data_IF_633475253833
#
_entry.id   IF_633475253833
#
_cell.length_a   1.000
_cell.length_b   1.000
_cell.length_c   1.000
_cell.angle_alpha   90.00
_cell.angle_beta   90.00
_cell.angle_gamma   90.00
#
_symmetry.space_group_name_H-M   'P 1'
#
loop_
_entity.id
_entity.type
_entity.pdbx_description
1 polymer ?
2 water ?
#
# COMPACT_ATOMS: atom_id res chain seq x y z
N UNK A 35 10.57 20.67 -15.56
CA UNK A 35 11.67 20.39 -14.64
C UNK A 35 11.98 18.86 -14.73
N UNK A 36 13.10 18.48 -14.15
CA UNK A 36 13.68 17.18 -14.34
C UNK A 36 13.48 16.56 -12.95
N UNK A 37 12.54 15.63 -12.83
CA UNK A 37 12.11 15.15 -11.51
C UNK A 37 12.67 13.81 -11.24
N UNK A 38 12.90 13.51 -9.98
CA UNK A 38 13.17 12.13 -9.59
C UNK A 38 12.12 11.14 -10.11
N UNK A 39 10.87 11.60 -10.09
CA UNK A 39 9.78 10.89 -10.78
C UNK A 39 9.97 11.04 -12.30
N UNK A 40 10.46 9.97 -12.91
CA UNK A 40 10.88 10.03 -14.31
C UNK A 40 9.75 10.16 -15.25
N UNK A 41 8.52 9.89 -14.83
CA UNK A 41 7.39 10.05 -15.78
C UNK A 41 6.77 11.46 -15.72
N UNK A 42 7.15 12.24 -14.72
CA UNK A 42 6.52 13.51 -14.52
C UNK A 42 6.78 14.45 -15.68
N UNK A 43 5.85 14.51 -16.63
CA UNK A 43 5.95 15.42 -17.78
C UNK A 43 5.46 16.83 -17.53
N UNK A 44 5.10 17.12 -16.30
CA UNK A 44 4.43 18.36 -16.02
C UNK A 44 5.27 19.32 -15.23
N UNK A 45 4.55 20.21 -14.57
CA UNK A 45 5.14 21.36 -13.98
C UNK A 45 5.23 21.32 -12.45
N UNK A 46 4.50 20.43 -11.79
CA UNK A 46 4.56 20.41 -10.34
C UNK A 46 5.10 19.11 -9.74
N UNK A 47 5.73 19.28 -8.59
CA UNK A 47 6.35 18.18 -7.88
C UNK A 47 5.33 17.09 -7.51
N UNK A 48 4.26 17.51 -6.88
CA UNK A 48 3.19 16.59 -6.48
C UNK A 48 2.34 16.27 -7.71
N UNK A 49 2.09 14.97 -7.89
CA UNK A 49 1.31 14.40 -8.97
C UNK A 49 0.27 13.42 -8.37
N UNK A 50 -0.97 13.57 -8.78
CA UNK A 50 -2.04 12.67 -8.40
C UNK A 50 -1.89 11.36 -9.13
N UNK A 51 -2.59 10.33 -8.65
CA UNK A 51 -2.47 9.05 -9.31
C UNK A 51 -3.02 9.05 -10.72
N UNK A 52 -4.07 9.83 -10.97
CA UNK A 52 -4.66 9.90 -12.30
C UNK A 52 -3.78 10.61 -13.30
N UNK A 53 -3.13 11.68 -12.85
CA UNK A 53 -2.27 12.43 -13.71
C UNK A 53 -1.04 11.57 -13.97
N UNK A 54 -0.58 10.89 -12.94
CA UNK A 54 0.58 9.99 -13.13
C UNK A 54 0.29 8.81 -14.07
N UNK A 55 -0.91 8.29 -14.00
CA UNK A 55 -1.36 7.26 -14.93
C UNK A 55 -1.36 7.79 -16.37
N UNK A 56 -1.83 8.99 -16.55
CA UNK A 56 -1.79 9.66 -17.85
C UNK A 56 -0.36 9.76 -18.37
N UNK A 57 0.55 10.26 -17.54
CA UNK A 57 1.94 10.39 -17.97
C UNK A 57 2.56 9.04 -18.34
N UNK A 58 2.33 8.01 -17.52
CA UNK A 58 2.91 6.72 -17.78
C UNK A 58 2.37 6.15 -19.10
N UNK A 59 1.06 6.32 -19.34
CA UNK A 59 0.44 5.79 -20.55
C UNK A 59 0.82 6.54 -21.80
N UNK A 60 1.20 7.80 -21.66
CA UNK A 60 1.79 8.52 -22.78
C UNK A 60 3.17 7.98 -23.15
N UNK A 61 3.93 7.59 -22.16
CA UNK A 61 5.27 7.08 -22.41
C UNK A 61 5.22 5.66 -22.98
N UNK A 62 4.24 4.84 -22.60
CA UNK A 62 4.19 3.43 -23.07
C UNK A 62 2.77 2.88 -23.16
N UNK A 63 2.00 3.42 -24.11
CA UNK A 63 0.56 3.16 -24.14
C UNK A 63 0.19 1.70 -24.23
N UNK A 64 0.97 0.92 -24.97
CA UNK A 64 0.61 -0.45 -25.29
C UNK A 64 1.34 -1.51 -24.50
N UNK A 65 2.21 -1.14 -23.56
CA UNK A 65 2.75 -2.15 -22.67
C UNK A 65 1.66 -2.56 -21.69
N UNK A 66 1.82 -3.74 -21.14
CA UNK A 66 0.91 -4.27 -20.19
C UNK A 66 1.10 -3.60 -18.85
N UNK A 67 -0.02 -3.14 -18.27
CA UNK A 67 -0.05 -2.52 -16.95
C UNK A 67 -0.39 -3.49 -15.83
N UNK A 68 -1.41 -4.31 -16.06
CA UNK A 68 -1.87 -5.25 -15.07
C UNK A 68 -2.11 -6.58 -15.75
N UNK A 69 -1.67 -7.65 -15.09
CA UNK A 69 -1.95 -9.01 -15.51
C UNK A 69 -2.71 -9.67 -14.38
N UNK A 70 -3.84 -10.29 -14.69
CA UNK A 70 -4.67 -10.90 -13.66
C UNK A 70 -4.93 -12.38 -13.93
N UNK A 71 -4.57 -13.25 -12.98
CA UNK A 71 -4.81 -14.71 -13.04
C UNK A 71 -5.98 -15.06 -12.13
N UNK A 72 -7.04 -15.67 -12.68
CA UNK A 72 -8.42 -15.57 -12.11
C UNK A 72 -8.98 -16.85 -11.46
N UNK A 75 -6.27 -20.32 -13.02
CA UNK A 75 -5.70 -20.40 -14.36
C UNK A 75 -6.02 -19.15 -15.21
N UNK A 76 -7.31 -18.81 -15.33
CA UNK A 76 -7.81 -17.80 -16.31
C UNK A 76 -7.11 -16.42 -16.25
N UNK A 77 -6.46 -16.02 -17.35
CA UNK A 77 -5.61 -14.82 -17.41
C UNK A 77 -6.24 -13.65 -18.21
N UNK A 78 -6.29 -12.45 -17.62
CA UNK A 78 -6.65 -11.21 -18.35
C UNK A 78 -5.55 -10.13 -18.22
N UNK A 79 -5.49 -9.21 -19.19
CA UNK A 79 -4.47 -8.16 -19.19
C UNK A 79 -5.06 -6.82 -19.56
N UNK A 80 -4.37 -5.76 -19.20
CA UNK A 80 -4.80 -4.43 -19.60
C UNK A 80 -3.57 -3.55 -19.78
N UNK A 81 -3.56 -2.79 -20.87
CA UNK A 81 -2.44 -1.93 -21.17
C UNK A 81 -2.54 -0.64 -20.37
N UNK A 82 -1.46 0.14 -20.31
CA UNK A 82 -1.49 1.41 -19.61
C UNK A 82 -2.53 2.31 -20.23
N UNK A 83 -2.62 2.28 -21.56
CA UNK A 83 -3.61 3.11 -22.22
C UNK A 83 -5.06 2.73 -21.90
N UNK A 84 -5.39 1.44 -21.88
CA UNK A 84 -6.75 1.03 -21.51
C UNK A 84 -7.08 1.41 -20.08
N UNK A 85 -6.13 1.19 -19.19
CA UNK A 85 -6.30 1.45 -17.78
C UNK A 85 -6.63 2.93 -17.63
N UNK A 86 -5.80 3.75 -18.23
CA UNK A 86 -6.05 5.16 -18.24
C UNK A 86 -7.45 5.51 -18.79
N UNK A 87 -7.78 5.01 -19.97
CA UNK A 87 -9.02 5.39 -20.62
C UNK A 87 -10.24 4.86 -19.87
N UNK A 88 -10.23 3.59 -19.44
CA UNK A 88 -11.40 3.05 -18.74
C UNK A 88 -11.66 3.72 -17.42
N UNK A 89 -10.61 4.13 -16.70
CA UNK A 89 -10.74 4.71 -15.35
C UNK A 89 -11.25 6.12 -15.51
N UNK A 90 -10.90 6.76 -16.63
CA UNK A 90 -11.44 8.10 -16.94
C UNK A 90 -12.92 8.03 -17.31
N UNK A 91 -13.28 7.10 -18.18
CA UNK A 91 -14.69 6.87 -18.50
C UNK A 91 -15.52 6.57 -17.26
N UNK A 92 -15.00 5.73 -16.37
CA UNK A 92 -15.72 5.39 -15.17
C UNK A 92 -15.82 6.61 -14.22
N UNK A 93 -14.80 7.47 -14.19
CA UNK A 93 -14.87 8.70 -13.39
C UNK A 93 -15.97 9.65 -13.83
N UNK A 94 -16.20 9.73 -15.14
CA UNK A 94 -17.27 10.55 -15.71
C UNK A 94 -18.66 10.06 -15.26
N UNK A 95 -18.79 8.75 -15.21
CA UNK A 95 -19.96 8.16 -14.63
C UNK A 95 -20.11 8.53 -13.14
N UNK A 96 -19.02 8.55 -12.37
CA UNK A 96 -19.14 8.97 -10.98
C UNK A 96 -19.57 10.43 -10.95
N UNK A 97 -18.99 11.23 -11.81
CA UNK A 97 -19.24 12.65 -11.82
C UNK A 97 -20.68 12.96 -12.16
N UNK A 98 -21.24 12.32 -13.18
CA UNK A 98 -22.67 12.45 -13.50
C UNK A 98 -23.56 12.07 -12.31
N UNK A 99 -23.18 11.04 -11.57
CA UNK A 99 -23.91 10.63 -10.39
C UNK A 99 -23.58 11.39 -9.13
N UNK A 100 -22.88 12.51 -9.27
CA UNK A 100 -22.59 13.38 -8.13
C UNK A 100 -21.74 12.71 -7.04
N UNK A 101 -20.91 11.77 -7.43
CA UNK A 101 -19.85 11.22 -6.59
C UNK A 101 -18.59 12.08 -6.77
N UNK A 102 -18.12 12.67 -5.68
CA UNK A 102 -17.00 13.59 -5.76
C UNK A 102 -16.41 13.85 -4.39
N UNK A 103 -15.76 15.00 -4.23
CA UNK A 103 -15.26 15.35 -2.89
C UNK A 103 -16.41 15.24 -1.89
N UNK A 104 -16.16 14.69 -0.71
CA UNK A 104 -17.25 14.46 0.27
C UNK A 104 -17.93 13.10 0.09
N UNK A 105 -17.80 12.47 -1.09
CA UNK A 105 -18.42 11.13 -1.28
C UNK A 105 -17.49 10.03 -0.82
N UNK A 106 -18.07 8.91 -0.41
CA UNK A 106 -17.31 7.73 -0.05
C UNK A 106 -17.83 6.55 -0.83
N UNK A 107 -16.95 5.84 -1.52
CA UNK A 107 -17.33 4.74 -2.35
C UNK A 107 -16.75 3.47 -1.78
N UNK A 108 -17.63 2.60 -1.32
CA UNK A 108 -17.29 1.29 -0.83
C UNK A 108 -16.98 0.34 -2.00
N UNK A 109 -15.86 -0.36 -1.92
CA UNK A 109 -15.38 -1.19 -3.01
C UNK A 109 -15.10 -2.58 -2.47
N UNK A 110 -15.82 -3.59 -2.99
CA UNK A 110 -15.70 -4.96 -2.50
C UNK A 110 -15.42 -5.92 -3.64
N UNK A 111 -14.70 -5.48 -4.67
CA UNK A 111 -14.23 -6.42 -5.68
C UNK A 111 -13.03 -7.18 -5.12
N UNK A 112 -12.81 -8.40 -5.59
CA UNK A 112 -11.55 -9.08 -5.21
C UNK A 112 -10.30 -8.42 -5.88
N UNK A 113 -9.14 -9.07 -5.83
CA UNK A 113 -7.97 -8.57 -6.57
C UNK A 113 -8.12 -8.77 -8.11
N UNK A 114 -8.51 -7.75 -8.85
CA UNK A 114 -8.90 -7.92 -10.26
C UNK A 114 -8.56 -6.63 -10.97
N UNK A 115 -8.46 -6.67 -12.29
CA UNK A 115 -8.35 -5.46 -13.09
C UNK A 115 -9.44 -4.45 -12.70
N UNK A 116 -10.66 -4.94 -12.49
CA UNK A 116 -11.81 -4.04 -12.30
C UNK A 116 -11.68 -3.26 -11.00
N UNK A 117 -11.13 -3.92 -9.99
CA UNK A 117 -10.87 -3.23 -8.74
C UNK A 117 -9.90 -2.06 -8.99
N UNK A 118 -8.85 -2.31 -9.81
CA UNK A 118 -7.80 -1.34 -10.06
C UNK A 118 -8.42 -0.16 -10.79
N UNK A 119 -9.21 -0.48 -11.82
CA UNK A 119 -9.92 0.57 -12.54
C UNK A 119 -10.79 1.41 -11.61
N UNK A 120 -11.55 0.75 -10.75
CA UNK A 120 -12.45 1.45 -9.85
C UNK A 120 -11.73 2.46 -8.96
N UNK A 121 -10.56 2.08 -8.45
CA UNK A 121 -9.83 2.98 -7.57
C UNK A 121 -9.39 4.20 -8.32
N UNK A 122 -8.83 4.00 -9.50
CA UNK A 122 -8.36 5.17 -10.24
C UNK A 122 -9.55 6.10 -10.57
N UNK A 123 -10.72 5.50 -10.78
CA UNK A 123 -11.90 6.29 -11.17
C UNK A 123 -12.42 7.06 -9.97
N UNK A 124 -12.40 6.43 -8.84
CA UNK A 124 -12.80 7.10 -7.63
C UNK A 124 -11.95 8.32 -7.33
N UNK A 125 -10.65 8.15 -7.44
CA UNK A 125 -9.75 9.22 -7.19
C UNK A 125 -9.78 10.31 -8.28
N UNK A 126 -9.97 9.93 -9.55
CA UNK A 126 -10.10 10.90 -10.59
C UNK A 126 -11.33 11.80 -10.43
N UNK A 127 -12.30 11.35 -9.64
CA UNK A 127 -13.49 12.11 -9.39
C UNK A 127 -13.40 12.90 -8.06
N UNK A 128 -12.30 12.76 -7.33
CA UNK A 128 -12.12 13.43 -6.06
C UNK A 128 -12.70 12.73 -4.88
N UNK A 129 -13.23 11.54 -5.09
CA UNK A 129 -13.93 10.83 -4.02
C UNK A 129 -12.96 9.96 -3.19
N UNK A 130 -13.49 9.39 -2.12
CA UNK A 130 -12.77 8.62 -1.14
C UNK A 130 -13.06 7.13 -1.29
N UNK A 131 -12.01 6.35 -1.37
CA UNK A 131 -12.07 4.94 -1.69
C UNK A 131 -12.15 4.19 -0.39
N UNK A 132 -13.07 3.24 -0.28
CA UNK A 132 -13.28 2.51 0.95
C UNK A 132 -13.36 1.03 0.65
N UNK A 133 -12.21 0.36 0.67
CA UNK A 133 -12.27 -1.06 0.35
C UNK A 133 -12.60 -2.01 1.51
N UNK A 134 -13.19 -3.15 1.16
CA UNK A 134 -13.45 -4.22 2.10
C UNK A 134 -13.32 -5.52 1.37
N UNK A 135 -13.20 -6.61 2.13
CA UNK A 135 -13.12 -7.93 1.55
C UNK A 135 -14.35 -8.23 0.70
N UNK A 136 -14.17 -8.84 -0.47
CA UNK A 136 -15.31 -9.41 -1.20
C UNK A 136 -15.99 -10.55 -0.43
N UNK A 137 -15.38 -11.05 0.64
CA UNK A 137 -16.02 -12.02 1.49
C UNK A 137 -16.53 -11.41 2.78
N UNK A 138 -16.59 -10.09 2.91
CA UNK A 138 -17.11 -9.50 4.13
C UNK A 138 -18.47 -10.08 4.40
N UNK A 139 -18.75 -10.37 5.67
CA UNK A 139 -20.07 -10.89 6.05
C UNK A 139 -21.12 -9.75 6.05
N UNK A 140 -22.39 -10.12 6.00
CA UNK A 140 -23.47 -9.15 5.95
C UNK A 140 -23.47 -8.20 7.14
N UNK A 141 -23.18 -8.71 8.34
CA UNK A 141 -23.16 -7.82 9.53
C UNK A 141 -21.99 -6.84 9.46
N UNK A 142 -20.93 -7.20 8.75
CA UNK A 142 -19.80 -6.26 8.64
C UNK A 142 -20.09 -5.19 7.63
N UNK A 143 -20.72 -5.55 6.52
CA UNK A 143 -21.18 -4.56 5.55
C UNK A 143 -22.13 -3.59 6.24
N UNK A 144 -23.00 -4.11 7.09
CA UNK A 144 -24.03 -3.35 7.76
C UNK A 144 -23.39 -2.39 8.73
N UNK A 145 -22.53 -2.90 9.60
CA UNK A 145 -21.72 -2.05 10.46
C UNK A 145 -20.90 -0.96 9.73
N UNK A 146 -20.31 -1.30 8.59
CA UNK A 146 -19.52 -0.30 7.86
C UNK A 146 -20.40 0.80 7.27
N UNK A 147 -21.53 0.42 6.70
CA UNK A 147 -22.51 1.40 6.20
C UNK A 147 -23.10 2.27 7.30
N UNK A 148 -23.37 1.66 8.44
CA UNK A 148 -23.98 2.36 9.58
C UNK A 148 -22.96 3.29 10.24
N UNK A 149 -21.67 2.98 10.17
CA UNK A 149 -20.62 3.85 10.73
C UNK A 149 -20.13 4.97 9.78
N UNK A 150 -19.92 4.63 8.51
CA UNK A 150 -19.31 5.56 7.53
C UNK A 150 -20.32 6.17 6.61
N UNK A 151 -21.45 5.49 6.34
CA UNK A 151 -22.53 6.01 5.47
C UNK A 151 -22.04 6.33 4.10
N UNK A 152 -21.51 5.31 3.42
CA UNK A 152 -21.06 5.48 2.06
C UNK A 152 -22.17 5.86 1.12
N UNK A 153 -21.82 6.54 0.05
CA UNK A 153 -22.73 7.05 -0.97
C UNK A 153 -22.93 6.14 -2.19
N UNK A 154 -21.98 5.26 -2.49
CA UNK A 154 -22.09 4.34 -3.64
C UNK A 154 -21.19 3.18 -3.43
N UNK A 155 -21.23 2.23 -4.33
CA UNK A 155 -20.43 1.05 -4.18
C UNK A 155 -20.13 0.29 -5.47
N UNK A 156 -19.01 -0.46 -5.41
CA UNK A 156 -18.69 -1.43 -6.38
C UNK A 156 -18.75 -2.74 -5.61
N UNK A 157 -19.66 -3.61 -6.01
CA UNK A 157 -19.88 -4.86 -5.26
C UNK A 157 -20.64 -5.80 -6.16
N UNK A 158 -20.45 -7.10 -5.96
CA UNK A 158 -21.19 -8.09 -6.77
C UNK A 158 -22.59 -8.27 -6.27
N UNK A 159 -22.77 -8.22 -4.94
CA UNK A 159 -24.09 -8.32 -4.33
C UNK A 159 -24.63 -6.90 -4.06
N UNK A 160 -25.85 -6.60 -4.55
CA UNK A 160 -26.43 -5.26 -4.53
C UNK A 160 -26.79 -4.78 -3.15
N UNK A 161 -26.21 -3.65 -2.76
CA UNK A 161 -26.47 -3.07 -1.46
C UNK A 161 -27.52 -2.00 -1.65
N UNK A 162 -28.68 -2.10 -1.01
CA UNK A 162 -29.75 -1.07 -1.18
C UNK A 162 -29.43 0.31 -0.57
N UNK A 163 -30.13 1.31 -1.04
CA UNK A 163 -30.08 2.63 -0.50
C UNK A 163 -28.92 3.47 -0.90
N UNK A 164 -28.19 3.13 -1.93
CA UNK A 164 -27.04 3.91 -2.32
C UNK A 164 -27.32 4.62 -3.62
N UNK A 165 -26.40 5.44 -4.07
CA UNK A 165 -26.57 6.12 -5.35
C UNK A 165 -26.41 5.14 -6.54
N UNK A 166 -25.44 4.25 -6.46
CA UNK A 166 -25.36 3.15 -7.38
C UNK A 166 -24.64 2.04 -6.68
N UNK A 167 -24.77 0.84 -7.22
CA UNK A 167 -24.01 -0.31 -6.73
C UNK A 167 -23.69 -1.18 -7.95
N UNK A 168 -22.50 -1.03 -8.49
CA UNK A 168 -22.16 -1.66 -9.77
C UNK A 168 -21.33 -2.92 -9.54
N UNK A 169 -21.72 -3.99 -10.24
CA UNK A 169 -20.94 -5.21 -10.31
C UNK A 169 -19.74 -4.97 -11.24
N UNK A 170 -18.87 -5.98 -11.31
CA UNK A 170 -17.66 -5.87 -12.13
C UNK A 170 -18.03 -5.82 -13.61
N UNK A 171 -19.07 -6.55 -14.00
CA UNK A 171 -19.60 -6.53 -15.39
C UNK A 171 -20.27 -5.22 -15.72
N UNK A 172 -21.00 -4.69 -14.74
CA UNK A 172 -21.70 -3.43 -14.90
C UNK A 172 -20.77 -2.23 -15.07
N UNK A 173 -19.51 -2.28 -14.61
CA UNK A 173 -18.67 -1.10 -14.79
C UNK A 173 -18.38 -0.79 -16.27
N UNK A 174 -18.29 -1.83 -17.10
CA UNK A 174 -18.09 -1.63 -18.56
C UNK A 174 -19.30 -0.95 -19.20
N UNK A 175 -20.48 -1.29 -18.71
CA UNK A 175 -21.70 -0.69 -19.25
C UNK A 175 -21.76 0.78 -18.84
N UNK A 176 -21.33 1.07 -17.60
CA UNK A 176 -21.33 2.44 -17.09
C UNK A 176 -20.36 3.32 -17.84
N UNK A 177 -19.33 2.68 -18.39
CA UNK A 177 -18.32 3.34 -19.18
C UNK A 177 -18.79 3.73 -20.56
N UNK A 178 -19.68 2.93 -21.11
CA UNK A 178 -19.99 3.01 -22.52
C UNK A 178 -20.47 4.39 -22.91
N UNK A 179 -19.79 5.01 -23.87
CA UNK A 179 -20.26 6.25 -24.47
C UNK A 179 -19.52 7.46 -23.94
N UNK A 180 -18.85 7.32 -22.80
CA UNK A 180 -18.29 8.48 -22.07
C UNK A 180 -16.94 8.95 -22.61
N UNK A 181 -16.58 10.20 -22.36
CA UNK A 181 -15.30 10.74 -22.84
C UNK A 181 -14.10 9.87 -22.39
N UNK A 182 -13.21 9.59 -23.33
CA UNK A 182 -11.93 8.92 -23.03
C UNK A 182 -10.88 9.84 -22.43
N UNK A 183 -11.16 11.14 -22.36
CA UNK A 183 -10.27 12.10 -21.76
C UNK A 183 -10.46 12.18 -20.23
N UNK A 184 -9.39 12.22 -19.46
CA UNK A 184 -9.58 12.25 -18.01
C UNK A 184 -10.29 13.50 -17.61
N UNK A 185 -11.19 13.44 -16.62
CA UNK A 185 -11.68 14.70 -16.07
C UNK A 185 -10.53 15.56 -15.56
N UNK A 186 -10.73 16.88 -15.61
CA UNK A 186 -9.67 17.82 -15.24
C UNK A 186 -9.05 17.38 -13.88
N UNK A 187 -7.73 17.49 -13.76
CA UNK A 187 -7.01 16.93 -12.61
C UNK A 187 -7.55 17.48 -11.31
N UNK A 188 -7.62 16.67 -10.27
CA UNK A 188 -8.14 17.15 -9.00
C UNK A 188 -7.68 16.25 -7.88
N UNK A 189 -7.73 16.80 -6.68
CA UNK A 189 -7.32 16.10 -5.49
C UNK A 189 -8.45 15.29 -4.91
N UNK A 190 -8.09 14.21 -4.21
CA UNK A 190 -9.04 13.36 -3.53
C UNK A 190 -8.61 13.27 -2.08
N UNK A 191 -9.22 14.09 -1.23
CA UNK A 191 -8.86 14.13 0.18
C UNK A 191 -10.15 14.20 1.00
N UNK A 192 -10.42 13.16 1.78
CA UNK A 192 -9.58 12.01 2.09
C UNK A 192 -9.51 11.01 0.95
N UNK A 193 -8.41 10.32 0.80
CA UNK A 193 -8.33 9.47 -0.37
C UNK A 193 -8.77 8.06 -0.05
N UNK A 194 -8.65 7.67 1.22
CA UNK A 194 -9.02 6.33 1.62
C UNK A 194 -9.48 6.19 3.05
N UNK A 195 -10.41 5.27 3.24
CA UNK A 195 -10.79 4.80 4.56
C UNK A 195 -10.61 3.32 4.48
N UNK A 196 -9.89 2.75 5.46
CA UNK A 196 -9.67 1.31 5.45
C UNK A 196 -10.05 0.70 6.79
N UNK A 197 -10.22 -0.61 6.81
CA UNK A 197 -10.81 -1.28 7.96
C UNK A 197 -9.84 -2.21 8.62
N UNK A 198 -9.52 -2.02 9.90
CA UNK A 198 -8.78 -3.05 10.68
C UNK A 198 -9.43 -3.32 12.05
N UNK A 204 -16.61 -3.94 17.07
CA UNK A 204 -15.50 -4.83 16.70
C UNK A 204 -14.57 -4.23 15.59
N UNK A 205 -15.11 -3.39 14.69
CA UNK A 205 -14.35 -2.89 13.53
C UNK A 205 -13.77 -1.57 13.81
N UNK A 206 -12.55 -1.30 13.32
CA UNK A 206 -11.93 0.05 13.36
C UNK A 206 -11.63 0.55 11.97
N UNK A 207 -11.87 1.83 11.76
CA UNK A 207 -11.76 2.45 10.47
C UNK A 207 -10.71 3.51 10.53
N UNK A 208 -9.81 3.50 9.56
CA UNK A 208 -8.71 4.44 9.51
C UNK A 208 -8.89 5.34 8.30
N UNK A 209 -8.88 6.63 8.51
CA UNK A 209 -9.09 7.56 7.42
C UNK A 209 -7.79 8.34 7.13
N UNK A 210 -7.39 8.34 5.87
CA UNK A 210 -6.25 9.07 5.38
C UNK A 210 -6.63 10.42 4.87
N UNK A 211 -6.44 11.43 5.70
CA UNK A 211 -6.85 12.81 5.40
C UNK A 211 -5.77 13.54 4.61
N UNK A 212 -5.42 12.98 3.47
CA UNK A 212 -4.48 13.60 2.61
C UNK A 212 -4.79 13.15 1.21
N UNK A 213 -4.44 13.99 0.24
CA UNK A 213 -4.76 13.59 -1.12
C UNK A 213 -3.85 12.45 -1.53
N UNK A 214 -4.36 11.52 -2.32
CA UNK A 214 -3.50 10.53 -2.92
C UNK A 214 -2.59 11.19 -3.98
N UNK A 215 -1.53 10.46 -4.29
CA UNK A 215 -0.45 10.97 -5.12
C UNK A 215 0.86 11.07 -4.40
N UNK A 216 1.90 11.45 -5.14
CA UNK A 216 3.22 11.51 -4.58
C UNK A 216 4.05 12.62 -5.22
N UNK A 217 4.99 13.11 -4.43
CA UNK A 217 6.03 13.97 -4.94
C UNK A 217 7.38 13.22 -4.93
N UNK A 218 8.41 13.87 -5.46
CA UNK A 218 9.75 13.31 -5.52
C UNK A 218 10.29 12.79 -4.20
N UNK A 219 10.11 13.56 -3.13
CA UNK A 219 10.62 13.20 -1.80
C UNK A 219 9.95 11.92 -1.28
N UNK A 220 8.64 11.79 -1.49
CA UNK A 220 7.90 10.65 -1.00
C UNK A 220 8.20 9.43 -1.88
N UNK A 221 8.32 9.60 -3.18
CA UNK A 221 8.75 8.46 -4.04
C UNK A 221 10.14 7.93 -3.66
N UNK A 222 11.08 8.85 -3.47
CA UNK A 222 12.43 8.49 -3.13
C UNK A 222 12.39 7.75 -1.83
N UNK A 223 11.64 8.30 -0.90
CA UNK A 223 11.59 7.72 0.42
C UNK A 223 10.94 6.32 0.41
N UNK A 224 9.88 6.14 -0.37
CA UNK A 224 9.21 4.85 -0.55
C UNK A 224 10.19 3.81 -1.17
N UNK A 225 10.95 4.29 -2.13
CA UNK A 225 11.91 3.46 -2.78
C UNK A 225 13.05 3.03 -1.80
N UNK A 226 13.56 3.96 -1.00
CA UNK A 226 14.53 3.61 0.02
C UNK A 226 14.02 2.65 1.09
N UNK A 227 12.76 2.73 1.48
CA UNK A 227 12.27 1.81 2.51
C UNK A 227 11.78 0.48 2.01
N UNK A 228 11.33 0.40 0.75
CA UNK A 228 10.68 -0.82 0.24
C UNK A 228 11.56 -1.63 -0.67
N UNK A 229 12.55 -0.96 -1.26
CA UNK A 229 13.36 -1.58 -2.26
C UNK A 229 12.77 -1.49 -3.65
N UNK A 230 11.65 -0.83 -3.80
CA UNK A 230 10.99 -0.74 -5.09
C UNK A 230 11.70 0.29 -5.95
N UNK A 231 12.04 -0.12 -7.15
CA UNK A 231 12.54 0.81 -8.18
C UNK A 231 11.55 1.00 -9.31
N UNK A 232 11.94 1.81 -10.28
CA UNK A 232 11.21 1.97 -11.50
C UNK A 232 11.31 0.74 -12.41
N UNK A 233 10.17 0.44 -13.02
CA UNK A 233 9.98 -0.64 -13.98
C UNK A 233 10.58 -1.98 -13.61
N UNK A 234 9.96 -2.51 -12.56
CA UNK A 234 10.13 -3.84 -12.05
C UNK A 234 8.75 -4.49 -12.04
N UNK A 235 8.61 -5.67 -12.63
CA UNK A 235 7.39 -6.44 -12.55
C UNK A 235 7.16 -6.81 -11.07
N UNK A 236 5.96 -6.50 -10.56
CA UNK A 236 5.58 -6.75 -9.20
C UNK A 236 4.50 -7.85 -9.15
N UNK A 237 4.66 -8.78 -8.22
CA UNK A 237 3.59 -9.73 -7.91
C UNK A 237 2.93 -9.32 -6.58
N UNK A 238 1.62 -9.14 -6.66
CA UNK A 238 0.78 -8.80 -5.51
C UNK A 238 0.23 -10.06 -4.91
N UNK A 239 0.51 -10.26 -3.62
CA UNK A 239 0.07 -11.45 -2.90
C UNK A 239 -0.69 -11.11 -1.62
N UNK A 240 -1.06 -9.87 -1.42
CA UNK A 240 -1.96 -9.50 -0.32
C UNK A 240 -3.29 -9.03 -0.90
N UNK A 241 -4.34 -9.03 -0.08
CA UNK A 241 -5.62 -8.46 -0.51
C UNK A 241 -5.53 -6.93 -0.67
N UNK A 242 -6.11 -6.40 -1.74
CA UNK A 242 -6.08 -4.95 -1.95
C UNK A 242 -6.77 -4.10 -0.87
N UNK A 243 -7.61 -4.71 -0.03
CA UNK A 243 -8.29 -3.93 0.97
C UNK A 243 -7.41 -3.73 2.22
N UNK A 244 -6.27 -4.45 2.32
CA UNK A 244 -5.27 -4.16 3.39
C UNK A 244 -4.40 -2.99 2.97
N UNK A 245 -3.93 -2.25 3.96
CA UNK A 245 -3.16 -1.03 3.75
C UNK A 245 -1.83 -1.23 3.08
N UNK A 246 -1.10 -2.30 3.44
CA UNK A 246 0.26 -2.51 2.88
C UNK A 246 0.22 -2.89 1.42
N UNK A 247 -0.55 -3.93 1.09
CA UNK A 247 -0.73 -4.31 -0.34
C UNK A 247 -1.35 -3.18 -1.15
N UNK A 248 -2.21 -2.36 -0.54
CA UNK A 248 -2.78 -1.21 -1.23
C UNK A 248 -1.66 -0.24 -1.70
N UNK A 249 -0.79 0.15 -0.77
CA UNK A 249 0.37 0.96 -1.03
C UNK A 249 1.29 0.35 -2.07
N UNK A 250 1.58 -0.94 -1.93
CA UNK A 250 2.53 -1.56 -2.79
C UNK A 250 1.99 -1.56 -4.22
N UNK A 251 0.72 -1.88 -4.38
CA UNK A 251 0.13 -1.95 -5.73
C UNK A 251 0.08 -0.60 -6.38
N UNK A 252 -0.43 0.38 -5.65
CA UNK A 252 -0.62 1.67 -6.30
C UNK A 252 0.62 2.55 -6.34
N UNK A 253 1.52 2.42 -5.35
CA UNK A 253 2.84 2.97 -5.52
C UNK A 253 3.60 2.25 -6.67
N UNK A 254 3.42 0.95 -6.81
CA UNK A 254 3.97 0.23 -7.98
C UNK A 254 3.46 0.78 -9.33
N UNK A 255 2.15 0.93 -9.46
CA UNK A 255 1.60 1.46 -10.69
C UNK A 255 2.03 2.92 -10.93
N UNK A 256 2.15 3.68 -9.85
CA UNK A 256 2.63 5.05 -9.91
C UNK A 256 4.05 5.10 -10.54
N UNK A 257 4.89 4.13 -10.18
CA UNK A 257 6.26 4.05 -10.67
C UNK A 257 6.40 3.33 -12.00
N UNK A 258 5.28 3.11 -12.68
CA UNK A 258 5.29 2.43 -13.99
C UNK A 258 5.58 0.97 -13.96
N UNK A 259 5.50 0.35 -12.79
CA UNK A 259 5.65 -1.10 -12.72
C UNK A 259 4.43 -1.85 -13.09
N UNK A 260 4.62 -2.85 -13.93
CA UNK A 260 3.60 -3.83 -14.19
C UNK A 260 3.20 -4.64 -12.97
N UNK A 261 1.90 -4.72 -12.75
CA UNK A 261 1.36 -5.38 -11.60
C UNK A 261 0.74 -6.74 -11.99
N UNK A 262 1.20 -7.83 -11.37
CA UNK A 262 0.64 -9.14 -11.57
C UNK A 262 -0.21 -9.54 -10.34
N UNK A 263 -1.52 -9.74 -10.58
CA UNK A 263 -2.49 -10.09 -9.56
C UNK A 263 -2.85 -11.55 -9.64
N UNK A 264 -3.04 -12.18 -8.50
CA UNK A 264 -3.38 -13.58 -8.45
C UNK A 264 -4.48 -13.79 -7.40
N UNK A 265 -5.44 -14.65 -7.72
CA UNK A 265 -6.45 -15.09 -6.75
C UNK A 265 -6.02 -16.33 -5.93
N UNK A 266 -5.25 -17.23 -6.53
CA UNK A 266 -4.68 -18.39 -5.83
C UNK A 266 -3.36 -18.14 -5.08
N UNK A 267 -3.42 -18.07 -3.75
CA UNK A 267 -2.23 -17.70 -2.94
C UNK A 267 -1.52 -18.93 -2.31
N UNK A 268 -1.68 -20.09 -2.91
CA UNK A 268 -0.94 -21.26 -2.54
C UNK A 268 0.59 -21.01 -2.76
N UNK A 269 1.44 -21.34 -1.77
CA UNK A 269 2.86 -21.02 -1.92
C UNK A 269 3.57 -21.62 -3.13
N UNK A 270 3.35 -22.89 -3.42
CA UNK A 270 3.95 -23.48 -4.61
C UNK A 270 3.50 -22.68 -5.83
N UNK A 271 2.24 -22.33 -5.93
CA UNK A 271 1.77 -21.46 -7.04
C UNK A 271 2.48 -20.10 -7.12
N UNK A 272 2.66 -19.49 -5.96
CA UNK A 272 3.28 -18.21 -5.88
C UNK A 272 4.67 -18.28 -6.43
N UNK A 273 5.41 -19.30 -6.02
CA UNK A 273 6.74 -19.54 -6.54
C UNK A 273 6.78 -19.73 -8.05
N UNK A 274 5.83 -20.49 -8.58
CA UNK A 274 5.79 -20.70 -10.03
C UNK A 274 5.58 -19.37 -10.72
N UNK A 275 4.70 -18.52 -10.15
CA UNK A 275 4.40 -17.21 -10.74
C UNK A 275 5.64 -16.33 -10.69
N UNK A 276 6.40 -16.38 -9.60
CA UNK A 276 7.66 -15.62 -9.48
C UNK A 276 8.58 -15.93 -10.68
N UNK A 277 8.70 -17.21 -11.01
CA UNK A 277 9.59 -17.61 -12.10
C UNK A 277 9.03 -17.28 -13.45
N UNK A 278 7.80 -17.70 -13.68
CA UNK A 278 7.17 -17.58 -14.97
C UNK A 278 7.06 -16.11 -15.44
N UNK A 279 6.74 -15.19 -14.54
CA UNK A 279 6.69 -13.78 -14.93
C UNK A 279 7.93 -12.99 -14.59
N UNK A 280 8.97 -13.67 -14.12
CA UNK A 280 10.23 -13.01 -13.82
C UNK A 280 10.02 -11.84 -12.89
N UNK A 281 9.38 -12.11 -11.78
CA UNK A 281 8.98 -11.06 -10.86
C UNK A 281 10.22 -10.45 -10.24
N UNK A 282 10.23 -9.12 -10.17
CA UNK A 282 11.37 -8.39 -9.65
C UNK A 282 11.11 -7.80 -8.29
N UNK A 283 9.87 -7.52 -7.97
CA UNK A 283 9.55 -6.96 -6.66
C UNK A 283 8.32 -7.67 -6.10
N UNK A 284 8.40 -8.01 -4.83
CA UNK A 284 7.31 -8.62 -4.14
C UNK A 284 7.30 -8.21 -2.66
N UNK A 285 6.13 -7.86 -2.17
CA UNK A 285 5.94 -7.59 -0.79
C UNK A 285 5.16 -8.73 -0.16
N UNK A 286 5.54 -9.10 1.05
CA UNK A 286 4.84 -10.20 1.67
C UNK A 286 4.82 -10.06 3.14
N UNK A 287 3.95 -10.84 3.77
CA UNK A 287 3.98 -11.00 5.23
C UNK A 287 4.88 -12.18 5.62
N UNK A 288 5.37 -12.20 6.87
CA UNK A 288 6.27 -13.27 7.29
C UNK A 288 5.74 -14.69 7.21
N UNK A 289 4.43 -14.85 7.37
CA UNK A 289 3.77 -16.11 7.21
C UNK A 289 4.04 -16.69 5.82
N UNK A 290 3.93 -15.87 4.77
CA UNK A 290 4.25 -16.32 3.44
C UNK A 290 5.75 -16.62 3.26
N UNK A 291 6.62 -15.84 3.90
CA UNK A 291 8.05 -16.07 3.80
C UNK A 291 8.37 -17.41 4.41
N UNK A 292 7.77 -17.70 5.53
CA UNK A 292 7.95 -19.00 6.21
C UNK A 292 7.52 -20.20 5.35
N UNK A 293 6.35 -20.14 4.73
CA UNK A 293 5.94 -21.21 3.87
C UNK A 293 6.78 -21.35 2.61
N UNK A 294 7.10 -20.26 1.94
CA UNK A 294 7.95 -20.36 0.77
C UNK A 294 9.28 -20.98 1.11
N UNK A 295 9.85 -20.70 2.27
CA UNK A 295 11.18 -21.23 2.57
C UNK A 295 11.15 -22.71 2.83
N UNK A 296 9.98 -23.25 3.15
CA UNK A 296 9.79 -24.67 3.47
C UNK A 296 9.39 -25.56 2.30
N UNK A 297 9.10 -25.00 1.15
CA UNK A 297 8.80 -25.83 -0.01
C UNK A 297 9.97 -26.74 -0.36
N UNK A 298 9.63 -28.00 -0.66
CA UNK A 298 10.64 -29.00 -1.01
C UNK A 298 11.38 -28.61 -2.28
N UNK A 299 12.69 -28.71 -2.24
CA UNK A 299 13.51 -28.34 -3.38
C UNK A 299 14.01 -26.91 -3.39
N UNK A 300 13.28 -25.95 -2.84
CA UNK A 300 13.59 -24.54 -3.12
C UNK A 300 15.00 -24.10 -2.80
N UNK A 301 15.52 -23.12 -3.52
CA UNK A 301 16.86 -22.58 -3.25
C UNK A 301 17.08 -21.20 -3.85
N UNK A 302 18.29 -20.65 -3.71
CA UNK A 302 18.68 -19.36 -4.29
C UNK A 302 18.13 -19.20 -5.72
N UNK A 303 18.32 -20.21 -6.53
CA UNK A 303 18.01 -20.14 -7.96
C UNK A 303 16.56 -19.85 -8.22
N UNK A 304 15.66 -20.41 -7.43
CA UNK A 304 14.23 -20.17 -7.65
C UNK A 304 13.82 -18.69 -7.49
N UNK A 305 14.61 -17.90 -6.76
CA UNK A 305 14.27 -16.49 -6.48
C UNK A 305 15.19 -15.50 -7.15
N UNK A 306 16.00 -15.99 -8.09
CA UNK A 306 17.05 -15.17 -8.65
C UNK A 306 16.50 -13.98 -9.45
N UNK A 307 15.23 -14.03 -9.93
CA UNK A 307 14.70 -12.89 -10.67
C UNK A 307 14.47 -11.64 -9.79
N UNK A 308 14.33 -11.86 -8.48
CA UNK A 308 14.00 -10.81 -7.53
C UNK A 308 15.13 -9.82 -7.33
N UNK A 309 14.83 -8.55 -7.51
CA UNK A 309 15.66 -7.44 -7.06
C UNK A 309 15.42 -7.07 -5.60
N UNK A 310 14.18 -7.14 -5.15
CA UNK A 310 13.85 -6.82 -3.75
C UNK A 310 12.62 -7.59 -3.26
N UNK A 311 12.72 -8.06 -2.04
CA UNK A 311 11.64 -8.61 -1.25
C UNK A 311 11.40 -7.68 -0.10
N UNK A 312 10.20 -7.16 0.01
CA UNK A 312 9.86 -6.28 1.09
C UNK A 312 8.88 -7.01 2.03
N UNK A 313 9.10 -6.93 3.34
CA UNK A 313 8.19 -7.51 4.28
C UNK A 313 7.80 -6.54 5.37
N UNK A 314 6.54 -6.63 5.70
CA UNK A 314 5.95 -5.80 6.71
C UNK A 314 4.70 -6.52 7.20
N UNK A 315 4.23 -6.11 8.35
CA UNK A 315 2.92 -6.45 8.79
C UNK A 315 2.83 -7.78 9.52
N UNK A 316 3.87 -8.14 10.22
CA UNK A 316 3.78 -9.24 11.15
C UNK A 316 5.18 -9.39 11.67
N UNK A 317 5.32 -10.00 12.85
CA UNK A 317 6.63 -10.39 13.40
C UNK A 317 7.41 -11.32 12.45
N UNK A 318 8.66 -10.95 12.19
CA UNK A 318 9.58 -11.82 11.48
C UNK A 318 10.71 -12.18 12.42
N UNK A 319 10.80 -13.46 12.78
CA UNK A 319 11.82 -13.89 13.73
C UNK A 319 13.22 -13.77 13.11
N UNK A 320 14.27 -13.74 13.95
CA UNK A 320 15.64 -13.74 13.50
C UNK A 320 15.99 -14.97 12.66
N UNK A 321 15.42 -16.12 13.01
CA UNK A 321 15.61 -17.33 12.22
C UNK A 321 15.09 -17.08 10.77
N UNK A 322 13.86 -16.62 10.63
CA UNK A 322 13.26 -16.48 9.30
C UNK A 322 14.01 -15.39 8.48
N UNK A 323 14.45 -14.35 9.15
CA UNK A 323 15.23 -13.30 8.52
C UNK A 323 16.56 -13.82 7.97
N UNK A 324 17.29 -14.56 8.77
CA UNK A 324 18.53 -15.15 8.29
C UNK A 324 18.31 -16.09 7.09
N UNK A 325 17.27 -16.91 7.16
CA UNK A 325 16.98 -17.80 6.02
C UNK A 325 16.79 -16.96 4.74
N UNK A 326 16.12 -15.81 4.82
CA UNK A 326 15.86 -15.05 3.59
C UNK A 326 17.06 -14.23 3.10
N UNK A 327 17.88 -13.78 4.03
CA UNK A 327 19.12 -13.13 3.71
C UNK A 327 20.04 -14.14 2.98
N UNK A 328 20.08 -15.37 3.46
CA UNK A 328 20.83 -16.39 2.77
C UNK A 328 20.20 -16.76 1.40
N UNK A 329 18.88 -16.80 1.26
CA UNK A 329 18.30 -17.06 -0.05
C UNK A 329 18.51 -15.96 -1.13
N UNK A 330 18.39 -14.70 -0.78
CA UNK A 330 18.43 -13.64 -1.79
C UNK A 330 19.63 -12.74 -1.71
N UNK A 331 20.36 -12.77 -0.59
CA UNK A 331 21.41 -11.81 -0.36
C UNK A 331 20.89 -10.69 0.50
N UNK A 332 21.71 -10.22 1.42
CA UNK A 332 21.22 -9.28 2.42
C UNK A 332 20.76 -7.94 1.87
N UNK A 333 21.25 -7.49 0.72
CA UNK A 333 20.87 -6.17 0.20
C UNK A 333 19.50 -6.23 -0.46
N UNK A 334 18.96 -7.43 -0.61
CA UNK A 334 17.63 -7.56 -1.23
C UNK A 334 16.46 -7.71 -0.28
N UNK A 335 16.69 -7.80 1.02
CA UNK A 335 15.63 -7.93 2.01
C UNK A 335 15.34 -6.58 2.68
N UNK A 336 14.17 -6.04 2.38
CA UNK A 336 13.77 -4.74 2.87
C UNK A 336 12.62 -4.97 3.87
N UNK A 337 12.68 -4.31 5.01
CA UNK A 337 11.65 -4.43 5.99
C UNK A 337 11.16 -3.07 6.46
N UNK A 338 9.86 -2.94 6.63
CA UNK A 338 9.22 -1.72 7.14
C UNK A 338 8.40 -2.13 8.31
N UNK A 339 8.50 -1.42 9.40
CA UNK A 339 7.75 -1.72 10.61
C UNK A 339 6.98 -0.47 10.95
N UNK A 340 5.68 -0.56 10.82
CA UNK A 340 4.77 0.49 11.09
C UNK A 340 4.33 0.26 12.54
N UNK A 341 4.58 1.22 13.43
CA UNK A 341 4.23 1.09 14.86
C UNK A 341 2.74 1.16 15.06
N UNK A 342 2.29 0.75 16.24
CA UNK A 342 0.89 0.82 16.57
C UNK A 342 0.31 2.23 16.50
N UNK A 343 -0.91 2.32 16.00
CA UNK A 343 -1.66 3.59 15.94
C UNK A 343 -0.95 4.65 15.13
N UNK A 344 -0.07 4.25 14.21
CA UNK A 344 0.67 5.22 13.36
C UNK A 344 1.56 6.24 14.09
N UNK A 345 2.15 5.87 15.23
CA UNK A 345 2.94 6.87 15.95
C UNK A 345 4.26 7.05 15.23
N UNK A 346 4.65 6.05 14.41
CA UNK A 346 5.96 6.04 13.78
C UNK A 346 6.16 4.89 12.82
N UNK A 347 7.29 4.93 12.12
CA UNK A 347 7.64 3.99 11.03
C UNK A 347 9.16 3.85 11.01
N UNK A 348 9.66 2.63 11.02
CA UNK A 348 11.07 2.37 10.88
C UNK A 348 11.29 1.46 9.65
N UNK A 349 12.53 1.37 9.18
CA UNK A 349 12.85 0.41 8.14
C UNK A 349 14.27 -0.08 8.31
N UNK A 350 14.54 -1.23 7.75
CA UNK A 350 15.87 -1.76 7.85
C UNK A 350 16.12 -2.73 6.72
N UNK A 351 17.30 -2.62 6.13
CA UNK A 351 17.68 -3.52 5.05
C UNK A 351 18.49 -4.64 5.63
N UNK A 352 18.49 -5.77 4.93
CA UNK A 352 19.15 -6.97 5.44
C UNK A 352 20.59 -6.78 5.85
N UNK A 353 21.36 -5.99 5.08
CA UNK A 353 22.79 -5.79 5.41
C UNK A 353 22.91 -4.96 6.67
N UNK A 354 22.04 -3.98 6.89
CA UNK A 354 22.03 -3.33 8.21
C UNK A 354 21.60 -4.30 9.31
N UNK A 355 20.64 -5.15 9.05
CA UNK A 355 20.17 -6.11 10.06
C UNK A 355 21.24 -7.11 10.51
N UNK A 356 22.08 -7.56 9.59
CA UNK A 356 23.23 -8.39 10.00
C UNK A 356 24.12 -7.63 11.00
N UNK A 357 24.30 -6.32 10.83
CA UNK A 357 25.10 -5.50 11.78
C UNK A 357 24.34 -5.10 13.05
N UNK A 358 23.01 -5.15 13.02
CA UNK A 358 22.20 -4.78 14.19
C UNK A 358 21.13 -5.80 14.44
N UNK A 359 21.53 -7.04 14.74
CA UNK A 359 20.55 -8.15 14.64
C UNK A 359 19.46 -8.04 15.67
N UNK A 360 18.24 -8.31 15.26
CA UNK A 360 17.10 -8.07 16.15
C UNK A 360 16.43 -6.73 15.98
N UNK A 361 17.09 -5.76 15.33
CA UNK A 361 16.56 -4.41 15.23
C UNK A 361 15.48 -4.34 14.19
N UNK A 362 14.50 -3.47 14.41
CA UNK A 362 13.49 -3.15 13.40
C UNK A 362 13.84 -1.92 12.60
N UNK A 363 15.06 -1.43 12.76
CA UNK A 363 15.53 -0.33 11.92
C UNK A 363 15.60 1.01 12.63
N UNK A 364 15.76 2.04 11.83
CA UNK A 364 15.83 3.40 12.29
C UNK A 364 14.61 4.09 11.78
N UNK A 365 14.21 5.14 12.48
CA UNK A 365 13.03 5.84 12.03
C UNK A 365 13.30 6.32 10.63
N UNK A 366 12.29 6.28 9.77
CA UNK A 366 12.40 6.76 8.39
C UNK A 366 12.47 8.29 8.26
N UNK A 367 13.14 8.74 7.19
CA UNK A 367 13.29 10.14 6.88
C UNK A 367 13.85 10.96 8.03
N UNK A 368 13.11 12.00 8.36
CA UNK A 368 13.40 12.90 9.48
C UNK A 368 12.73 12.52 10.84
N UNK A 369 12.05 11.38 10.90
CA UNK A 369 11.46 10.83 12.15
C UNK A 369 12.47 10.67 13.23
N UNK A 370 12.04 10.66 14.47
CA UNK A 370 12.97 10.41 15.57
C UNK A 370 12.34 9.48 16.54
N UNK A 371 13.20 8.78 17.25
CA UNK A 371 12.80 7.91 18.33
C UNK A 371 13.45 8.46 19.56
N UNK A 372 12.79 8.34 20.70
CA UNK A 372 13.34 8.72 21.98
C UNK A 372 12.90 7.68 23.00
N UNK A 373 13.86 6.99 23.60
CA UNK A 373 13.59 6.01 24.63
C UNK A 373 13.59 6.72 25.97
N UNK A 374 12.51 6.63 26.73
CA UNK A 374 12.36 7.46 27.93
C UNK A 374 12.11 6.69 29.20
N UNK A 375 12.65 7.21 30.30
CA UNK A 375 12.49 6.62 31.61
C UNK A 375 11.16 7.05 32.20
N UNK A 376 10.89 6.60 33.41
CA UNK A 376 9.60 6.80 34.03
C UNK A 376 9.29 8.27 34.35
N UNK A 377 10.27 9.15 34.24
CA UNK A 377 10.06 10.58 34.50
C UNK A 377 10.05 11.39 33.21
N UNK A 378 10.00 10.72 32.06
CA UNK A 378 9.96 11.40 30.78
C UNK A 378 11.31 11.86 30.29
N UNK A 379 12.41 11.40 30.90
CA UNK A 379 13.75 11.82 30.45
C UNK A 379 14.39 10.84 29.53
N UNK A 380 15.00 11.32 28.47
CA UNK A 380 15.65 10.45 27.52
C UNK A 380 16.83 9.70 28.14
N UNK A 381 17.03 8.45 27.76
CA UNK A 381 18.04 7.59 28.40
C UNK A 381 19.25 7.36 27.49
N UNK A 382 20.26 6.70 28.03
CA UNK A 382 21.45 6.39 27.25
C UNK A 382 21.26 5.15 26.36
N UNK A 383 22.05 5.03 25.30
CA UNK A 383 21.97 3.85 24.48
C UNK A 383 21.98 2.57 25.29
N UNK A 384 21.22 1.57 24.85
CA UNK A 384 21.09 0.28 25.55
C UNK A 384 20.26 0.29 26.85
N UNK A 385 19.91 1.45 27.37
CA UNK A 385 19.00 1.49 28.50
C UNK A 385 17.59 1.30 27.97
N UNK A 386 16.81 0.50 28.69
CA UNK A 386 15.43 0.14 28.36
C UNK A 386 14.46 1.20 28.90
N UNK A 387 13.49 1.60 28.09
CA UNK A 387 12.46 2.57 28.51
C UNK A 387 11.28 2.54 27.55
N UNK A 388 10.38 3.54 27.64
CA UNK A 388 9.26 3.64 26.74
C UNK A 388 9.67 4.26 25.40
N UNK A 389 9.08 3.72 24.33
CA UNK A 389 9.41 4.14 22.98
C UNK A 389 8.50 5.27 22.59
N UNK A 390 9.07 6.47 22.50
CA UNK A 390 8.38 7.60 21.90
C UNK A 390 8.90 7.82 20.48
N UNK A 391 8.03 8.26 19.58
CA UNK A 391 8.42 8.48 18.18
C UNK A 391 7.69 9.65 17.59
N UNK A 392 8.33 10.35 16.66
CA UNK A 392 7.64 11.30 15.81
C UNK A 392 7.26 10.54 14.55
N UNK A 393 6.26 11.05 13.85
CA UNK A 393 5.71 10.33 12.71
C UNK A 393 6.00 11.03 11.38
N UNK A 394 6.12 10.28 10.27
CA UNK A 394 6.16 10.90 8.93
C UNK A 394 4.89 11.68 8.62
N UNK A 395 5.02 12.60 7.68
CA UNK A 395 3.91 13.48 7.29
C UNK A 395 2.59 12.73 7.14
N UNK A 396 2.59 11.65 6.38
CA UNK A 396 1.33 11.00 6.05
C UNK A 396 0.57 10.47 7.30
N UNK A 397 1.32 9.90 8.25
CA UNK A 397 0.74 9.41 9.51
C UNK A 397 0.15 10.50 10.40
N UNK A 398 0.67 11.71 10.32
CA UNK A 398 0.17 12.82 11.16
C UNK A 398 -1.27 13.18 10.81
N UNK A 399 -1.68 12.95 9.56
CA UNK A 399 -3.07 13.21 9.08
C UNK A 399 -3.87 11.91 8.85
N UNK A 400 -3.50 10.87 9.58
CA UNK A 400 -4.24 9.63 9.59
C UNK A 400 -5.04 9.52 10.88
N UNK A 401 -6.33 9.27 10.78
CA UNK A 401 -7.21 9.26 11.93
C UNK A 401 -7.94 7.90 12.10
N UNK A 402 -7.96 7.41 13.33
CA UNK A 402 -8.79 6.30 13.70
C UNK A 402 -10.15 6.91 14.01
N UNK A 403 -11.15 6.59 13.21
CA UNK A 403 -12.45 7.25 13.33
C UNK A 403 -13.18 6.82 14.60
N UNK A 404 -13.71 7.81 15.31
CA UNK A 404 -14.33 7.65 16.62
C UNK A 404 -13.38 7.24 17.73
N UNK A 405 -12.06 7.33 17.51
CA UNK A 405 -11.11 7.03 18.58
C UNK A 405 -10.42 8.34 18.94
N UNK A 406 -10.30 8.59 20.23
CA UNK A 406 -9.62 9.78 20.69
C UNK A 406 -8.13 9.66 20.42
N UNK A 407 -7.50 10.75 19.96
CA UNK A 407 -6.06 10.66 19.65
C UNK A 407 -5.19 10.54 20.90
N UNK A 408 -3.95 10.15 20.65
CA UNK A 408 -2.93 10.03 21.67
C UNK A 408 -2.46 11.37 22.14
N UNK A 409 -1.98 11.41 23.37
CA UNK A 409 -1.25 12.56 23.85
C UNK A 409 0.02 12.72 23.00
N UNK A 410 0.34 13.96 22.70
CA UNK A 410 1.52 14.31 21.94
C UNK A 410 2.37 15.21 22.82
N UNK A 411 3.59 14.78 23.15
CA UNK A 411 4.58 15.63 23.83
C UNK A 411 5.25 16.63 22.89
N UNK A 412 6.06 17.48 23.49
CA UNK A 412 6.79 18.50 22.80
C UNK A 412 7.72 17.86 21.80
N UNK A 413 7.73 18.42 20.59
CA UNK A 413 8.48 17.89 19.46
C UNK A 413 7.68 16.94 18.60
N UNK A 414 6.46 16.61 19.01
CA UNK A 414 5.60 15.73 18.21
C UNK A 414 5.74 14.26 18.58
N UNK A 415 6.14 14.00 19.81
CA UNK A 415 6.42 12.65 20.25
C UNK A 415 5.17 11.95 20.83
N UNK A 416 4.90 10.72 20.42
CA UNK A 416 3.86 9.91 21.01
C UNK A 416 4.39 8.52 21.37
N UNK A 417 3.70 7.82 22.27
CA UNK A 417 4.06 6.47 22.69
C UNK A 417 2.78 5.68 22.86
N UNK A 418 2.83 4.38 22.65
CA UNK A 418 1.72 3.52 23.08
C UNK A 418 2.15 2.64 24.26
N UNK A 419 3.31 2.95 24.84
CA UNK A 419 3.85 2.20 25.95
C UNK A 419 4.70 1.02 25.56
N UNK A 420 5.15 0.94 24.30
CA UNK A 420 6.11 -0.11 23.89
C UNK A 420 7.40 0.05 24.69
N UNK A 421 8.09 -1.05 24.94
CA UNK A 421 9.29 -1.05 25.72
C UNK A 421 10.46 -1.46 24.86
N UNK A 422 11.56 -0.71 24.89
CA UNK A 422 12.74 -1.10 24.16
C UNK A 422 13.94 -0.20 24.31
N UNK A 423 14.81 -0.19 23.31
CA UNK A 423 16.07 0.54 23.40
C UNK A 423 16.67 0.79 22.06
N UNK A 424 17.59 1.75 22.02
CA UNK A 424 18.40 2.00 20.84
C UNK A 424 19.86 1.69 21.08
N UNK A 425 20.55 1.28 20.02
CA UNK A 425 21.98 1.10 20.10
C UNK A 425 22.69 2.40 19.77
N UNK A 426 24.02 2.39 19.79
CA UNK A 426 24.78 3.63 19.61
C UNK A 426 24.58 4.28 18.23
N UNK A 427 24.14 3.52 17.23
CA UNK A 427 23.88 4.10 15.89
C UNK A 427 22.42 4.44 15.71
N UNK A 428 21.60 4.28 16.75
CA UNK A 428 20.22 4.70 16.70
C UNK A 428 19.23 3.66 16.20
N UNK A 429 19.67 2.42 16.08
CA UNK A 429 18.80 1.33 15.67
C UNK A 429 17.95 0.95 16.84
N UNK A 430 16.68 0.70 16.56
CA UNK A 430 15.69 0.45 17.58
C UNK A 430 15.40 -1.04 17.76
N UNK A 431 15.25 -1.45 19.00
CA UNK A 431 14.98 -2.83 19.37
C UNK A 431 13.80 -2.88 20.37
N UNK A 432 12.95 -3.91 20.27
CA UNK A 432 11.94 -4.20 21.28
C UNK A 432 12.54 -5.08 22.37
N UNK A 433 12.08 -4.90 23.60
CA UNK A 433 12.46 -5.83 24.69
C UNK A 433 11.62 -7.15 24.84
N UNK A 434 10.28 -7.07 24.90
CA UNK A 434 9.43 -8.27 25.09
C UNK A 434 9.25 -9.05 23.80
#
# INVERSE_FOLDING_TARGET
XGSDKIHHHHHHENLYFQGXHKKSACEREGKELKRDFFNKFNLGTSNFVTPGKQLEYVSECKPDSTAVICLDKEQNCSVITWHQLHVYSSQLAWYLIENEIGPGSIVLTMFPNSIEHIIAVFAIWKAGACYMPMSYKAAESEIREACDTIHPNAAFAECKIPGLKFCLSADEIYEAMEGRSKEMPSDRLANPNMISLSGGTSGKMKFIRQNLPCGLDDETIRSWSLMSGMGFEQRQLLVGPLFHGAPHSAAFNGLFMGNTLVLTRNLCPGNILNMIKKYKIEFIQMVPTLMNRLAKLEGVGKEDFASLKALCHTGGVCSPWLKQIWIDLLGPEKIYEMYSMTECIGLTCIRGDEWVKHPGSIGRPVGDSKVSIRDENGKEVAPFEIGEIYMTAPASYLVTEYINWEPLEVKEGGFRSVGDIGYVDEQGYLYFSDRRSDXLVSGGENVFATEVETALLRYKDILDAVVVGIPDEDLGRRLHAVIETGKEIPAEELKTFLRKYLTPYKIPKTFEFVRSIRRGDNGKADRKRILEDCIARGG
#
